data_IF_925709891053
#
_entry.id   IF_925709891053
#
_cell.length_a   1.000
_cell.length_b   1.000
_cell.length_c   1.000
_cell.angle_alpha   90.00
_cell.angle_beta   90.00
_cell.angle_gamma   90.00
#
_symmetry.space_group_name_H-M   'P 1'
#
loop_
_entity.id
_entity.type
_entity.pdbx_description
1 polymer ?
#
# COMPACT_ATOMS: atom_id res chain seq x y z
N UNK A 1 -54.21 -66.01 -40.34
CA UNK A 1 -52.75 -65.40 -39.92
C UNK A 1 -52.74 -64.31 -39.41
N UNK A 2 -52.49 -64.27 -38.07
CA UNK A 2 -52.58 -62.57 -37.67
C UNK A 2 -51.31 -62.46 -37.36
N UNK A 3 -50.13 -61.36 -37.43
CA UNK A 3 -48.92 -61.26 -37.50
C UNK A 3 -49.54 -60.33 -36.36
N UNK A 4 -48.28 -60.14 -35.25
CA UNK A 4 -48.05 -59.40 -33.93
C UNK A 4 -46.83 -58.44 -34.50
N UNK A 5 -46.98 -56.99 -34.15
CA UNK A 5 -45.99 -56.48 -34.15
C UNK A 5 -45.38 -56.20 -33.16
N UNK A 6 -43.63 -56.19 -33.02
CA UNK A 6 -42.48 -56.45 -32.06
C UNK A 6 -42.55 -54.98 -31.63
N UNK A 7 -42.57 -54.86 -30.17
CA UNK A 7 -42.50 -53.83 -29.27
C UNK A 7 -40.84 -53.37 -29.03
N UNK A 8 -40.40 -52.22 -29.95
CA UNK A 8 -38.93 -51.88 -29.81
C UNK A 8 -38.88 -51.22 -28.26
N UNK A 9 -37.82 -51.78 -27.48
CA UNK A 9 -37.66 -51.38 -26.11
C UNK A 9 -36.56 -49.85 -26.15
N UNK A 10 -36.77 -48.72 -26.30
CA UNK A 10 -36.16 -47.89 -25.89
C UNK A 10 -34.99 -47.61 -24.54
N UNK A 11 -33.65 -47.46 -24.50
CA UNK A 11 -33.18 -47.68 -23.14
C UNK A 11 -32.90 -46.04 -23.00
N UNK A 12 -32.92 -45.74 -21.77
CA UNK A 12 -32.88 -44.20 -21.17
C UNK A 12 -30.88 -43.82 -21.41
N UNK A 13 -30.62 -43.29 -22.32
CA UNK A 13 -29.24 -42.58 -21.77
C UNK A 13 -29.34 -41.98 -20.72
N UNK A 14 -28.08 -42.15 -20.15
CA UNK A 14 -28.32 -41.58 -18.64
C UNK A 14 -27.38 -40.46 -18.82
N UNK A 15 -27.58 -39.53 -18.97
CA UNK A 15 -26.17 -37.89 -19.18
C UNK A 15 -26.09 -37.84 -17.71
N UNK A 16 -24.16 -38.13 -17.45
CA UNK A 16 -23.76 -37.72 -16.54
C UNK A 16 -23.14 -36.37 -16.40
N UNK A 17 -24.06 -35.17 -16.43
CA UNK A 17 -23.39 -34.19 -15.61
C UNK A 17 -22.44 -34.22 -14.66
N UNK A 18 -21.10 -34.33 -15.07
CA UNK A 18 -20.06 -34.11 -14.89
C UNK A 18 -19.73 -32.50 -14.15
N UNK A 19 -19.86 -32.54 -12.78
CA UNK A 19 -19.24 -31.01 -12.30
C UNK A 19 -17.86 -30.83 -12.28
N UNK A 20 -17.17 -30.68 -13.22
CA UNK A 20 -15.68 -29.77 -12.65
C UNK A 20 -15.96 -29.18 -11.68
N UNK A 21 -15.38 -29.68 -10.67
CA UNK A 21 -14.45 -28.93 -9.25
C UNK A 21 -13.70 -27.95 -9.81
N UNK A 22 -13.78 -27.06 -10.36
CA UNK A 22 -13.10 -25.60 -10.13
C UNK A 22 -12.55 -25.23 -9.20
N UNK A 23 -11.35 -25.99 -8.74
CA UNK A 23 -10.31 -25.77 -7.48
C UNK A 23 -9.76 -24.43 -7.41
N UNK A 24 -10.03 -23.73 -6.78
CA UNK A 24 -9.42 -22.52 -6.83
C UNK A 24 -7.56 -22.16 -7.05
N UNK A 25 -7.58 -21.44 -7.79
CA UNK A 25 -5.84 -21.60 -7.99
C UNK A 25 -5.34 -20.85 -6.71
N UNK A 26 -4.24 -21.63 -6.20
CA UNK A 26 -3.13 -21.17 -4.60
C UNK A 26 -3.26 -19.62 -4.72
N UNK A 27 -3.83 -19.36 -3.73
CA UNK A 27 -3.56 -17.48 -3.41
C UNK A 27 -2.03 -17.63 -3.31
N UNK A 28 -1.13 -16.00 -4.43
CA UNK A 28 -0.24 -16.08 -4.08
C UNK A 28 0.15 -15.86 -2.82
N UNK A 29 1.17 -17.29 -2.60
CA UNK A 29 1.60 -16.38 -0.92
C UNK A 29 2.50 -15.54 -1.35
N UNK A 30 2.17 -14.23 -0.42
CA UNK A 30 3.05 -13.05 -0.40
C UNK A 30 4.60 -13.84 0.07
N UNK A 31 6.03 -13.31 -0.78
CA UNK A 31 7.24 -13.30 -0.07
C UNK A 31 6.79 -12.67 0.90
N UNK A 32 8.17 -13.05 1.88
CA UNK A 32 8.77 -12.24 3.31
C UNK A 32 8.69 -10.30 2.91
N UNK A 33 7.74 -9.61 3.95
CA UNK A 33 7.86 -8.41 4.12
C UNK A 33 9.69 -7.74 3.83
N UNK A 34 9.88 -6.47 2.82
CA UNK A 34 11.16 -6.09 3.25
C UNK A 34 10.60 -4.75 3.40
N UNK A 35 11.88 -4.09 3.49
CA UNK A 35 11.93 -2.08 3.93
C UNK A 35 11.70 -2.42 5.55
N UNK A 36 11.11 -1.21 6.13
CA UNK A 36 10.79 -1.37 7.20
C UNK A 36 9.98 -2.21 7.72
N UNK A 37 9.10 -2.78 7.25
CA UNK A 37 8.30 -3.38 7.87
C UNK A 37 8.36 -5.38 8.01
N UNK A 38 9.53 -5.05 7.65
CA UNK A 38 10.90 -6.38 7.47
C UNK A 38 11.30 -6.52 8.89
N UNK A 39 11.21 -5.16 9.59
CA UNK A 39 12.33 -4.85 10.80
C UNK A 39 11.85 -5.43 11.93
N UNK A 40 12.58 -6.42 13.15
CA UNK A 40 11.70 -6.53 14.22
C UNK A 40 11.82 -5.00 15.17
N UNK A 41 10.24 -5.24 15.41
CA UNK A 41 10.21 -3.79 16.67
C UNK A 41 9.15 -3.69 17.41
N UNK A 42 9.00 -3.10 18.36
CA UNK A 42 7.53 -3.29 18.80
C UNK A 42 6.72 -4.28 19.22
N UNK A 43 7.38 -5.77 19.56
CA UNK A 43 6.66 -7.17 19.61
C UNK A 43 6.32 -8.12 18.19
N UNK A 44 6.33 -6.92 17.20
CA UNK A 44 6.57 -7.77 15.88
C UNK A 44 7.77 -8.71 15.39
N UNK A 45 7.51 -9.24 14.44
CA UNK A 45 8.94 -9.92 14.10
C UNK A 45 8.51 -10.04 12.44
N UNK A 46 8.92 -8.70 12.05
CA UNK A 46 8.21 -8.34 10.66
C UNK A 46 6.98 -8.44 10.38
N UNK A 47 6.51 -8.29 9.42
CA UNK A 47 5.16 -7.86 9.17
C UNK A 47 4.75 -9.35 8.57
N UNK A 48 3.96 -9.95 8.82
CA UNK A 48 3.35 -11.27 8.37
C UNK A 48 1.82 -11.16 7.90
N UNK A 49 1.07 -10.22 8.46
CA UNK A 49 -0.22 -10.23 8.07
C UNK A 49 -1.15 -11.20 9.06
N UNK A 50 -2.45 -11.33 8.15
CA UNK A 50 -3.13 -12.85 8.21
C UNK A 50 -2.76 -14.63 8.71
N UNK A 51 -0.81 -14.32 8.30
CA UNK A 51 -0.51 -15.73 8.47
C UNK A 51 -0.87 -16.17 9.76
N UNK A 52 -1.12 -17.49 9.54
CA UNK A 52 -1.52 -18.66 10.69
C UNK A 52 -3.31 -18.89 11.04
N UNK A 53 -3.60 -17.52 10.48
CA UNK A 53 -5.03 -17.59 10.64
C UNK A 53 -6.01 -18.40 9.28
N UNK A 54 -7.29 -18.64 9.33
CA UNK A 54 -7.92 -18.62 8.27
C UNK A 54 -7.59 -17.83 7.54
N UNK A 55 -8.26 -18.30 6.09
CA UNK A 55 -8.49 -17.83 4.70
C UNK A 55 -9.80 -17.73 4.43
N UNK A 56 -10.34 -16.68 4.24
CA UNK A 56 -11.94 -16.02 3.99
C UNK A 56 -12.25 -15.58 2.67
N UNK A 57 -12.83 -15.63 1.86
CA UNK A 57 -13.04 -14.99 0.47
C UNK A 57 -14.26 -14.07 0.76
N UNK A 58 -14.38 -12.50 0.59
CA UNK A 58 -14.91 -11.97 0.29
C UNK A 58 -15.28 -11.39 -0.82
N UNK A 59 -17.02 -11.83 -1.39
CA UNK A 59 -17.26 -11.19 -2.59
C UNK A 59 -18.55 -10.16 -2.38
N UNK A 60 -19.02 -9.52 -1.26
CA UNK A 60 -19.58 -8.73 -0.75
C UNK A 60 -19.38 -7.82 -0.19
N UNK A 61 -19.92 -6.35 0.21
CA UNK A 61 -18.87 -5.37 0.85
C UNK A 61 -19.71 -5.92 2.41
N UNK A 62 -20.77 -6.21 2.72
CA UNK A 62 -21.04 -6.96 4.38
C UNK A 62 -19.84 -8.35 4.91
N UNK A 63 -19.44 -8.97 3.99
CA UNK A 63 -18.81 -9.96 4.33
C UNK A 63 -16.93 -9.41 4.25
N UNK A 64 -17.16 -7.97 3.34
CA UNK A 64 -15.56 -7.71 3.30
C UNK A 64 -15.35 -7.03 4.72
N UNK A 65 -16.49 -5.89 5.05
CA UNK A 65 -16.30 -5.06 6.30
C UNK A 65 -16.18 -5.94 7.66
N UNK A 66 -17.30 -7.11 7.67
CA UNK A 66 -17.18 -8.04 8.76
C UNK A 66 -15.80 -8.85 8.95
N UNK A 67 -15.04 -9.23 7.92
CA UNK A 67 -13.80 -9.78 7.90
C UNK A 67 -12.68 -9.16 7.84
N UNK A 68 -12.71 -7.65 8.11
CA UNK A 68 -11.24 -6.87 8.07
C UNK A 68 -11.67 -6.28 9.43
N UNK A 69 -12.69 -6.43 10.10
CA UNK A 69 -13.00 -5.49 11.84
C UNK A 69 -12.50 -6.81 12.89
N UNK A 70 -12.69 -8.19 12.50
CA UNK A 70 -12.57 -9.62 13.90
C UNK A 70 -11.43 -9.07 13.67
N UNK A 71 -11.05 -9.75 15.04
CA UNK A 71 -9.92 -9.73 16.00
C UNK A 71 -8.99 -10.49 15.53
N UNK A 72 -9.37 -11.87 15.32
CA UNK A 72 -7.98 -13.01 14.94
C UNK A 72 -7.59 -12.96 13.38
N UNK A 73 -6.45 -13.28 13.66
CA UNK A 73 -5.80 -13.44 12.24
C UNK A 73 -6.55 -13.96 10.81
N UNK A 74 -6.29 -13.25 9.76
CA UNK A 74 -7.41 -13.50 8.93
C UNK A 74 -6.25 -13.08 7.50
N UNK A 75 -6.46 -14.18 6.22
CA UNK A 75 -6.37 -14.02 4.86
C UNK A 75 -7.89 -13.39 4.33
N UNK A 76 -8.09 -12.37 4.25
CA UNK A 76 -9.14 -11.96 3.57
C UNK A 76 -8.86 -11.82 2.01
N UNK A 77 -9.34 -12.82 1.48
CA UNK A 77 -9.39 -12.58 -0.20
C UNK A 77 -10.27 -11.92 -0.76
N UNK A 78 -10.10 -10.67 -1.57
CA UNK A 78 -11.32 -10.37 -2.58
C UNK A 78 -11.01 -10.42 -4.05
N UNK A 79 -12.51 -10.67 -4.09
CA UNK A 79 -12.81 -10.98 -5.38
C UNK A 79 -14.07 -10.70 -6.34
N UNK A 80 -13.35 -9.99 -7.18
CA UNK A 80 -14.54 -8.82 -7.95
C UNK A 80 -14.34 -7.52 -7.57
N UNK A 81 -15.02 -6.78 -7.44
CA UNK A 81 -15.67 -5.10 -7.32
C UNK A 81 -16.26 -5.46 -5.98
N UNK A 82 -15.92 -4.81 -4.94
CA UNK A 82 -16.18 -4.48 -3.78
C UNK A 82 -16.92 -2.58 -3.78
N UNK A 83 -18.10 -2.88 -3.37
CA UNK A 83 -18.51 -1.17 -3.11
C UNK A 83 -18.20 -1.16 -1.82
N UNK A 84 -17.49 -0.03 -1.16
CA UNK A 84 -17.75 0.74 0.02
C UNK A 84 -18.52 1.52 0.23
N UNK A 85 -18.98 1.40 1.34
CA UNK A 85 -20.03 2.78 2.07
C UNK A 85 -19.25 4.26 2.06
N UNK A 86 -19.72 5.32 1.34
CA UNK A 86 -18.95 6.89 2.12
C UNK A 86 -19.89 7.51 2.80
N UNK A 87 -20.95 7.07 3.45
CA UNK A 87 -21.90 7.81 4.24
C UNK A 87 -21.39 7.69 5.66
N UNK A 88 -20.61 7.34 6.54
CA UNK A 88 -20.11 7.07 7.35
C UNK A 88 -18.30 7.53 7.74
N UNK A 89 -18.27 8.49 8.96
CA UNK A 89 -16.55 8.55 9.41
C UNK A 89 -15.91 8.94 7.86
N UNK A 90 -16.36 9.82 7.02
CA UNK A 90 -15.54 10.37 5.62
C UNK A 90 -15.53 8.97 4.81
N UNK A 91 -15.99 7.89 5.03
CA UNK A 91 -16.41 6.83 4.32
C UNK A 91 -14.85 5.63 4.51
N UNK A 92 -14.22 5.80 5.43
CA UNK A 92 -12.87 5.13 6.16
C UNK A 92 -13.39 3.79 6.73
N UNK A 93 -13.25 2.94 7.00
CA UNK A 93 -13.76 2.15 7.72
C UNK A 93 -12.50 1.01 8.61
N UNK A 94 -12.58 0.61 9.58
CA UNK A 94 -11.72 0.13 10.17
C UNK A 94 -11.11 -0.96 9.91
N UNK A 95 -9.93 -1.16 10.30
CA UNK A 95 -9.05 -2.84 10.06
C UNK A 95 -8.32 -3.01 11.47
N UNK A 96 -8.81 -4.30 11.83
CA UNK A 96 -7.70 -4.79 12.86
C UNK A 96 -6.60 -5.54 12.85
N UNK A 97 -5.91 -5.51 13.53
CA UNK A 97 -4.66 -6.11 13.64
C UNK A 97 -4.38 -7.49 12.66
N UNK A 98 -3.41 -7.93 12.41
CA UNK A 98 -3.11 -9.51 11.86
C UNK A 98 -4.05 -9.36 10.50
N UNK A 99 -3.90 -8.99 9.28
CA UNK A 99 -4.68 -8.94 8.53
C UNK A 99 -3.62 -8.70 7.31
N UNK A 100 -4.20 -9.82 6.16
CA UNK A 100 -3.84 -9.97 4.75
C UNK A 100 -5.20 -9.81 4.06
N UNK A 101 -4.82 -8.49 3.67
CA UNK A 101 -6.17 -8.44 2.04
C UNK A 101 -5.78 -8.00 1.06
N UNK A 102 -6.03 -9.47 0.38
CA UNK A 102 -5.52 -9.33 -0.75
C UNK A 102 -6.68 -10.18 -1.66
N UNK A 103 -6.28 -9.10 -2.99
CA UNK A 103 -6.98 -9.11 -4.43
C UNK A 103 -6.67 -10.53 -5.16
N UNK A 104 -8.06 -11.25 -5.64
CA UNK A 104 -7.62 -12.37 -6.47
C UNK A 104 -8.40 -11.85 -8.23
N UNK A 105 -6.92 -12.44 -8.38
CA UNK A 105 -6.65 -12.08 -10.04
C UNK A 105 -5.99 -10.70 -10.26
N UNK A 106 -6.35 -10.33 -11.30
CA UNK A 106 -6.40 -8.74 -11.90
C UNK A 106 -7.47 -7.79 -11.57
N UNK A 107 -8.25 -8.01 -11.25
CA UNK A 107 -9.99 -7.40 -11.55
C UNK A 107 -10.52 -7.33 -9.90
N UNK A 108 -10.20 -7.62 -9.34
CA UNK A 108 -10.14 -7.60 -7.34
C UNK A 108 -9.76 -6.23 -7.13
N UNK A 109 -11.06 -5.70 -6.90
CA UNK A 109 -11.55 -3.88 -6.49
C UNK A 109 -12.00 -3.46 -5.35
N UNK A 110 -11.25 -2.29 -4.43
CA UNK A 110 -12.36 -1.66 -3.48
C UNK A 110 -12.71 -0.25 -4.08
N UNK A 111 -14.16 -0.03 -4.60
CA UNK A 111 -14.52 1.63 -4.37
C UNK A 111 -15.24 2.15 -3.73
N UNK A 112 -15.19 3.49 -3.55
CA UNK A 112 -15.77 4.44 -3.02
C UNK A 112 -15.80 4.45 -1.38
N UNK A 113 -15.20 3.73 -0.47
CA UNK A 113 -14.68 3.98 0.69
C UNK A 113 -13.36 3.99 0.72
N UNK A 114 -12.05 4.45 1.73
CA UNK A 114 -11.19 3.89 2.06
C UNK A 114 -11.08 3.39 3.48
N UNK A 115 -9.68 2.90 3.27
CA UNK A 115 -9.51 1.90 4.34
C UNK A 115 -8.67 2.76 5.93
N UNK A 116 -9.24 3.02 6.85
CA UNK A 116 -8.17 3.10 8.16
C UNK A 116 -7.65 2.31 9.25
N UNK A 117 -6.28 1.83 9.28
CA UNK A 117 -5.59 1.18 9.97
C UNK A 117 -5.08 2.41 10.70
N UNK A 118 -5.58 2.12 12.07
CA UNK A 118 -5.40 2.65 13.22
C UNK A 118 -6.69 2.83 14.13
N UNK A 119 -6.31 3.33 15.38
CA UNK A 119 -7.15 3.75 16.18
C UNK A 119 -7.86 4.95 16.40
N UNK A 120 -9.03 5.43 16.61
CA UNK A 120 -9.78 6.70 16.96
C UNK A 120 -8.48 7.64 17.12
N UNK A 121 -8.42 9.24 16.26
CA UNK A 121 -7.51 10.07 16.75
C UNK A 121 -8.11 10.42 18.57
N UNK A 122 -7.00 10.65 18.76
CA UNK A 122 -6.68 11.24 19.84
C UNK A 122 -5.30 11.71 19.95
N UNK A 123 -5.24 13.03 20.07
CA UNK A 123 -3.91 14.14 19.76
C UNK A 123 -3.10 13.75 21.39
N UNK A 124 -3.92 13.86 22.31
CA UNK A 124 -3.47 13.92 24.36
C UNK A 124 -2.43 12.17 24.24
N UNK A 125 -2.52 11.46 23.08
CA UNK A 125 -1.61 10.23 22.84
C UNK A 125 -0.36 10.48 22.31
N UNK A 126 0.46 10.28 22.93
CA UNK A 126 1.92 10.80 22.46
C UNK A 126 2.99 9.47 22.64
N UNK A 127 2.38 8.37 23.07
CA UNK A 127 3.31 7.19 23.15
C UNK A 127 1.95 6.01 22.27
N UNK A 128 3.18 4.91 21.88
CA UNK A 128 2.24 3.79 21.52
C UNK A 128 1.83 2.78 21.98
N UNK A 129 0.10 3.17 22.26
CA UNK A 129 -0.95 2.33 22.98
C UNK A 129 -0.67 0.90 23.18
N UNK A 130 -0.62 0.24 24.00
CA UNK A 130 -0.80 -1.49 23.78
C UNK A 130 -1.23 -1.97 22.97
N UNK A 131 -2.41 -1.69 22.06
CA UNK A 131 -3.58 -1.86 21.52
C UNK A 131 -3.36 -1.33 20.21
N UNK A 132 -2.26 -1.02 19.80
CA UNK A 132 -2.12 0.17 18.40
C UNK A 132 -2.35 -0.97 17.29
N UNK A 133 -3.21 -0.68 16.17
CA UNK A 133 -3.32 -1.88 15.15
C UNK A 133 -1.92 -2.13 14.71
N UNK A 134 -1.06 -3.18 14.04
CA UNK A 134 -0.21 -3.80 13.99
C UNK A 134 -0.49 -4.94 12.31
N UNK A 135 0.76 -5.40 12.05
CA UNK A 135 0.82 -6.44 11.08
C UNK A 135 -0.44 -6.77 10.17
N UNK A 136 -0.20 -5.52 9.51
CA UNK A 136 -1.06 -5.54 8.19
C UNK A 136 -0.51 -5.46 6.68
N UNK A 137 -0.78 -6.75 5.90
CA UNK A 137 -0.71 -6.49 4.66
C UNK A 137 -1.70 -6.31 3.71
N UNK A 138 -1.47 -5.28 2.65
CA UNK A 138 -2.12 -5.11 1.47
C UNK A 138 -2.18 -5.19 0.30
N UNK A 139 -1.99 -6.22 -0.67
CA UNK A 139 -1.66 -6.32 -1.74
C UNK A 139 -3.13 -6.80 -3.02
N UNK A 140 -2.10 -6.76 -4.08
CA UNK A 140 -2.74 -6.71 -5.44
C UNK A 140 -4.25 -6.45 -5.64
N UNK A 141 -4.82 -5.04 -5.04
CA UNK A 141 -5.99 -4.36 -5.16
C UNK A 141 -6.18 -2.93 -6.22
N UNK A 142 -6.83 -2.55 -6.85
CA UNK A 142 -7.29 -1.43 -7.17
C UNK A 142 -7.84 -0.94 -6.14
N UNK A 143 -7.77 0.11 -5.78
CA UNK A 143 -8.65 1.01 -4.91
C UNK A 143 -8.58 2.52 -5.18
N UNK A 144 -10.11 2.73 -5.18
CA UNK A 144 -10.67 3.98 -6.12
C UNK A 144 -11.61 4.80 -5.42
N UNK A 145 -11.97 6.00 -5.91
CA UNK A 145 -12.83 6.76 -5.50
C UNK A 145 -13.42 6.81 -3.93
N UNK A 146 -12.31 6.52 -2.71
CA UNK A 146 -12.80 6.95 -1.70
C UNK A 146 -12.84 8.98 -1.63
N UNK A 147 -13.73 9.16 -0.52
CA UNK A 147 -14.06 10.15 -0.43
C UNK A 147 -13.41 11.04 0.46
N UNK A 148 -12.13 10.71 0.67
CA UNK A 148 -11.33 10.43 1.95
C UNK A 148 -10.07 10.12 1.30
N UNK A 149 -9.05 9.71 2.20
CA UNK A 149 -8.02 9.14 2.04
C UNK A 149 -8.28 7.28 1.31
N UNK A 150 -7.69 7.32 0.44
CA UNK A 150 -7.91 5.37 -0.03
C UNK A 150 -7.47 4.22 1.28
N UNK A 151 -6.02 4.83 1.81
CA UNK A 151 -5.70 4.06 2.65
C UNK A 151 -4.95 5.37 3.68
N UNK A 152 -5.28 5.07 4.71
CA UNK A 152 -5.14 5.81 6.17
C UNK A 152 -4.53 5.20 7.29
N UNK A 153 -3.07 5.36 7.54
CA UNK A 153 -2.20 4.18 7.97
C UNK A 153 -1.88 5.58 9.68
N UNK A 154 -2.61 5.76 10.79
CA UNK A 154 -2.17 6.67 11.95
C UNK A 154 -2.60 5.98 13.06
N UNK A 155 -2.52 7.06 14.19
CA UNK A 155 -2.33 6.67 15.84
C UNK A 155 -1.44 5.28 16.17
N UNK A 156 -0.23 5.40 15.86
CA UNK A 156 0.79 4.85 15.80
C UNK A 156 1.00 3.25 15.26
N UNK A 157 0.23 2.88 14.69
CA UNK A 157 0.01 1.72 13.77
C UNK A 157 1.31 1.18 13.05
N UNK A 158 1.44 0.22 13.35
CA UNK A 158 2.93 -0.17 13.05
C UNK A 158 3.28 -1.80 12.26
N UNK A 159 4.21 -2.01 11.43
CA UNK A 159 4.10 -3.15 10.54
C UNK A 159 3.29 -3.83 9.65
N UNK A 160 3.28 -2.20 8.75
CA UNK A 160 2.49 -2.42 7.59
C UNK A 160 2.87 -2.59 5.82
N UNK A 161 2.54 -3.59 5.48
CA UNK A 161 2.73 -3.51 3.79
C UNK A 161 1.71 -3.49 2.88
N UNK A 162 2.07 -2.26 2.26
CA UNK A 162 1.40 -1.92 1.17
C UNK A 162 2.25 -2.35 -0.21
N UNK A 163 1.11 -3.58 -0.91
CA UNK A 163 2.53 -3.72 -1.74
C UNK A 163 1.75 -4.23 -3.26
N UNK A 164 2.19 -3.79 -4.07
CA UNK A 164 1.23 -4.34 -6.09
C UNK A 164 -0.03 -3.92 -6.01
N UNK A 165 -0.44 -2.75 -5.03
CA UNK A 165 -1.59 -2.20 -5.61
C UNK A 165 -1.72 -1.22 -6.41
N UNK A 166 -2.90 -0.87 -7.20
CA UNK A 166 -2.93 0.38 -8.20
C UNK A 166 -3.94 0.90 -7.60
N UNK A 167 -4.10 2.46 -7.32
CA UNK A 167 -4.75 3.53 -6.44
C UNK A 167 -4.44 4.85 -7.62
N UNK A 168 -6.52 5.10 -7.48
CA UNK A 168 -6.49 6.22 -8.17
C UNK A 168 -7.75 6.79 -7.90
N UNK A 169 -7.99 8.50 -8.22
CA UNK A 169 -9.14 8.86 -7.68
C UNK A 169 -9.84 9.07 -6.51
N UNK A 170 -8.27 9.13 -5.54
CA UNK A 170 -9.16 9.24 -4.43
C UNK A 170 -9.25 10.94 -4.07
N UNK A 171 -10.19 11.45 -2.63
CA UNK A 171 -10.20 12.60 -2.96
C UNK A 171 -9.50 13.50 -1.60
N UNK A 172 -8.37 12.96 -1.17
CA UNK A 172 -7.42 13.46 -0.42
C UNK A 172 -6.21 12.51 -0.61
N UNK A 173 -5.34 12.07 0.12
CA UNK A 173 -4.72 11.08 0.05
C UNK A 173 -4.64 9.61 -0.30
N UNK A 174 -3.70 9.15 -1.66
CA UNK A 174 -3.75 7.67 -1.65
C UNK A 174 -3.37 6.90 -1.09
N UNK A 175 -2.13 6.81 -0.43
CA UNK A 175 -1.74 6.62 1.36
C UNK A 175 -1.17 7.54 2.45
N UNK A 176 -1.55 7.69 3.42
CA UNK A 176 -0.99 8.30 4.10
C UNK A 176 -0.76 7.86 5.75
N UNK A 177 0.37 8.12 6.01
CA UNK A 177 1.09 7.43 7.02
C UNK A 177 1.23 8.55 7.73
N UNK A 178 0.40 8.66 9.39
CA UNK A 178 0.23 9.90 10.08
C UNK A 178 0.57 9.23 11.62
N UNK A 179 0.44 10.62 12.47
CA UNK A 179 0.10 10.24 14.39
C UNK A 179 0.78 9.00 14.75
N UNK A 180 2.54 8.93 14.63
CA UNK A 180 3.46 8.26 15.09
C UNK A 180 3.29 6.82 14.48
N UNK A 181 2.97 6.52 13.65
CA UNK A 181 2.55 5.51 12.68
C UNK A 181 4.12 4.85 12.37
N UNK A 182 4.21 3.55 12.63
CA UNK A 182 6.12 3.41 12.44
C UNK A 182 6.11 1.84 11.56
N UNK A 183 7.00 1.84 11.06
CA UNK A 183 7.74 -0.01 10.32
C UNK A 183 6.47 0.37 9.20
N UNK A 184 6.43 0.78 8.22
CA UNK A 184 5.75 0.84 6.89
C UNK A 184 6.87 0.78 6.15
N UNK A 185 6.19 -0.24 4.96
CA UNK A 185 6.50 -0.32 3.50
C UNK A 185 5.70 -0.12 2.79
N UNK A 186 6.01 0.42 1.73
CA UNK A 186 5.10 0.81 0.11
C UNK A 186 5.96 0.28 -0.34
N UNK A 187 5.72 -0.44 -1.33
CA UNK A 187 6.71 -0.88 -2.57
C UNK A 187 5.34 -1.60 -4.17
N UNK A 188 6.08 -1.58 -5.27
CA UNK A 188 5.59 -1.83 -6.26
C UNK A 188 3.70 -1.64 -6.43
N UNK A 189 3.63 -0.55 -5.92
CA UNK A 189 2.57 0.02 -6.27
C UNK A 189 2.40 0.99 -7.73
N UNK A 190 1.06 1.25 -7.90
CA UNK A 190 0.58 1.82 -9.27
C UNK A 190 -0.23 3.16 -8.52
N UNK A 191 0.76 4.66 -8.82
CA UNK A 191 -0.72 5.89 -8.66
C UNK A 191 -0.56 6.56 -9.97
N UNK A 192 -1.65 6.62 -10.49
CA UNK A 192 -2.27 7.35 -10.92
C UNK A 192 -3.71 8.02 -11.38
N UNK A 193 -4.22 8.78 -12.13
CA UNK A 193 -5.40 9.81 -12.10
C UNK A 193 -5.42 10.14 -10.66
N UNK A 194 -4.37 10.99 -9.85
CA UNK A 194 -4.92 11.46 -8.54
C UNK A 194 -3.92 12.42 -8.24
N UNK A 195 -4.25 13.29 -7.30
CA UNK A 195 -3.30 14.73 -7.24
C UNK A 195 -2.64 14.79 -6.16
N UNK A 196 -3.26 13.95 -4.68
CA UNK A 196 -2.46 13.94 -3.68
C UNK A 196 -2.34 12.78 -2.84
N UNK A 197 -0.56 12.29 -3.24
CA UNK A 197 -0.33 10.50 -3.36
C UNK A 197 -0.25 10.42 -1.74
N UNK A 198 1.41 10.85 -1.55
CA UNK A 198 1.52 10.03 -0.13
C UNK A 198 1.53 11.14 0.43
N UNK A 199 0.82 11.33 2.14
CA UNK A 199 1.32 11.88 3.12
C UNK A 199 2.25 11.41 4.43
N UNK A 200 3.53 11.43 4.76
CA UNK A 200 4.01 10.85 5.40
C UNK A 200 4.10 12.14 6.87
N UNK A 201 3.22 12.42 7.74
CA UNK A 201 3.18 13.71 9.17
C UNK A 201 1.93 14.19 8.77
N UNK A 202 1.18 14.05 9.77
CA UNK A 202 0.22 14.71 9.83
C UNK A 202 -0.01 15.96 9.36
N UNK A 203 0.52 17.09 10.26
CA UNK A 203 0.92 18.87 10.42
C UNK A 203 2.14 18.75 11.15
N UNK A 204 2.46 20.37 10.79
CA UNK A 204 3.57 20.73 11.05
C UNK A 204 3.81 20.78 13.21
N UNK A 205 2.63 20.59 13.61
CA UNK A 205 2.33 21.24 14.87
C UNK A 205 2.27 19.51 15.58
N UNK A 206 2.52 18.27 15.05
CA UNK A 206 2.37 16.92 15.32
C UNK A 206 3.53 16.36 16.04
N UNK A 207 4.63 17.01 16.48
CA UNK A 207 5.75 16.65 16.44
C UNK A 207 5.97 15.83 17.63
N UNK A 208 4.79 16.04 18.82
CA UNK A 208 4.72 15.42 19.93
C UNK A 208 3.97 13.59 19.23
N UNK A 209 3.65 13.46 18.85
CA UNK A 209 3.43 12.11 17.86
C UNK A 209 4.28 11.55 16.95
N UNK A 210 5.02 12.36 16.27
CA UNK A 210 5.78 11.93 14.88
C UNK A 210 7.43 12.03 15.19
N UNK A 211 7.60 12.48 16.38
CA UNK A 211 9.29 12.90 16.54
C UNK A 211 9.94 11.30 16.58
N UNK A 212 11.13 10.70 16.26
CA UNK A 212 11.76 9.53 16.54
C UNK A 212 10.73 8.47 15.62
N UNK A 213 9.77 8.37 15.07
CA UNK A 213 8.67 7.33 14.78
C UNK A 213 8.66 7.49 13.07
N UNK A 214 7.99 7.27 12.69
CA UNK A 214 7.16 7.45 10.91
C UNK A 214 8.54 7.01 10.00
N UNK A 215 9.49 6.09 10.64
CA UNK A 215 10.35 4.78 9.23
C UNK A 215 9.37 4.18 8.47
N UNK A 216 9.48 4.68 7.19
CA UNK A 216 9.03 4.40 6.12
C UNK A 216 9.77 3.89 4.87
N UNK A 217 9.51 2.87 4.18
CA UNK A 217 10.43 2.49 2.90
C UNK A 217 9.05 2.90 1.53
N UNK A 218 9.60 3.41 0.92
CA UNK A 218 9.03 3.73 -0.58
C UNK A 218 9.95 3.12 -1.50
N UNK A 219 9.18 2.10 -2.10
CA UNK A 219 10.40 1.84 -3.47
C UNK A 219 9.37 1.01 -4.35
N UNK A 220 9.99 0.93 -5.85
CA UNK A 220 9.80 0.34 -7.01
C UNK A 220 8.35 0.91 -6.91
N UNK A 221 7.76 1.75 -6.68
CA UNK A 221 6.62 2.67 -6.83
C UNK A 221 6.08 3.20 -8.37
N UNK A 222 5.52 3.35 -9.25
CA UNK A 222 5.27 3.77 -10.21
C UNK A 222 4.30 5.36 -10.04
N UNK A 223 5.19 6.33 -9.91
CA UNK A 223 4.31 7.49 -9.74
C UNK A 223 3.97 8.19 -11.26
N UNK A 224 2.60 7.75 -11.81
CA UNK A 224 2.41 7.79 -13.18
C UNK A 224 1.34 8.62 -13.43
N UNK A 225 1.91 10.01 -13.36
CA UNK A 225 1.40 11.35 -13.77
C UNK A 225 0.64 12.11 -12.64
N UNK A 226 1.00 11.18 -10.92
CA UNK A 226 0.11 11.37 -9.84
C UNK A 226 0.54 12.83 -9.50
N UNK A 227 0.16 14.32 -9.15
CA UNK A 227 0.77 15.51 -9.77
C UNK A 227 1.62 15.68 -8.00
N UNK A 228 1.31 15.42 -6.79
CA UNK A 228 1.71 15.72 -5.46
C UNK A 228 1.67 14.84 -4.91
N UNK A 229 3.16 15.07 -3.71
CA UNK A 229 3.04 14.44 -2.41
C UNK A 229 3.66 12.74 -2.86
N UNK A 230 4.40 12.67 -3.17
CA UNK A 230 5.24 11.79 -4.06
C UNK A 230 6.75 10.88 -3.11
N UNK A 231 6.57 10.94 -1.80
CA UNK A 231 5.69 11.82 -0.81
C UNK A 231 6.03 12.96 -0.40
N UNK A 232 5.27 13.21 0.82
CA UNK A 232 5.19 14.54 1.34
C UNK A 232 5.92 14.13 2.54
N UNK A 233 6.90 14.42 3.26
CA UNK A 233 7.46 13.83 4.21
C UNK A 233 7.66 14.87 5.30
N UNK A 234 7.03 14.67 6.62
CA UNK A 234 6.90 15.75 8.46
C UNK A 234 7.71 14.73 9.10
N UNK A 235 9.03 14.93 9.75
CA UNK A 235 9.76 14.59 11.26
C UNK A 235 9.96 13.16 10.92
N UNK A 236 9.72 12.24 9.93
CA UNK A 236 10.08 11.16 10.12
C UNK A 236 11.79 10.95 9.64
N UNK A 237 12.06 9.74 10.46
CA UNK A 237 13.90 10.00 10.24
C UNK A 237 14.10 8.77 9.50
N UNK A 238 15.44 8.74 8.87
CA UNK A 238 15.67 7.40 7.86
C UNK A 238 14.41 7.00 7.07
N UNK A 239 13.87 7.43 6.55
CA UNK A 239 12.80 7.57 5.56
C UNK A 239 13.32 7.09 4.37
N UNK A 240 13.32 5.77 3.35
CA UNK A 240 13.92 5.80 2.68
C UNK A 240 12.95 5.48 1.00
N UNK A 241 13.55 6.30 0.31
CA UNK A 241 12.89 6.38 -1.45
C UNK A 241 13.92 5.82 -2.11
N UNK A 242 13.70 4.83 -2.62
CA UNK A 242 14.43 4.09 -3.50
C UNK A 242 14.10 3.49 -4.83
N UNK A 243 14.21 3.04 -6.04
CA UNK A 243 14.05 2.62 -7.41
C UNK A 243 12.92 2.53 -7.25
N UNK A 244 12.25 4.25 -6.96
CA UNK A 244 10.88 4.66 -7.83
C UNK A 244 10.91 5.32 -9.40
N UNK A 245 9.88 4.95 -9.93
CA UNK A 245 9.46 5.77 -11.69
C UNK A 245 8.67 6.76 -10.85
N UNK A 246 9.40 8.02 -11.11
CA UNK A 246 8.59 8.96 -11.71
C UNK A 246 8.31 9.63 -12.58
N UNK A 247 7.24 9.59 -13.55
CA UNK A 247 6.81 10.81 -14.54
C UNK A 247 5.40 11.67 -14.68
N UNK A 248 6.05 12.48 -15.14
CA UNK A 248 4.66 13.80 -15.27
C UNK A 248 4.31 13.93 -14.33
N UNK A 249 4.99 14.81 -13.47
CA UNK A 249 4.70 15.26 -11.67
C UNK A 249 4.90 16.54 -11.21
N UNK A 250 4.45 17.21 -10.72
CA UNK A 250 4.78 18.86 -10.33
C UNK A 250 5.91 18.61 -9.26
N UNK A 251 6.07 17.58 -8.38
CA UNK A 251 7.03 17.37 -7.60
C UNK A 251 7.08 15.96 -7.04
N UNK A 252 8.08 15.44 -7.08
CA UNK A 252 8.55 14.23 -6.57
C UNK A 252 8.50 14.24 -5.22
N UNK A 253 9.93 13.64 -4.12
CA UNK A 253 10.11 13.96 -3.03
C UNK A 253 10.23 15.99 -2.14
N UNK A 254 9.42 15.66 -1.28
CA UNK A 254 9.31 16.90 -0.35
C UNK A 254 9.68 16.62 1.34
N UNK A 255 10.70 17.16 1.67
CA UNK A 255 11.32 16.65 2.97
C UNK A 255 11.23 17.62 4.00
N UNK A 256 10.27 18.47 4.85
CA UNK A 256 10.00 19.24 5.53
C UNK A 256 10.08 18.62 7.21
N UNK A 257 10.01 20.08 8.54
CA UNK A 257 9.95 19.51 9.61
C UNK A 257 10.92 18.69 10.06
N UNK A 258 12.58 18.89 9.79
CA UNK A 258 13.61 18.37 9.86
C UNK A 258 13.48 16.65 9.63
N UNK A 259 12.54 16.47 8.94
CA UNK A 259 12.27 14.66 8.31
C UNK A 259 14.01 14.61 7.87
N UNK A 260 14.39 13.56 7.55
CA UNK A 260 15.17 13.04 7.06
C UNK A 260 15.03 12.01 6.27
N UNK A 261 15.32 11.87 4.60
CA UNK A 261 15.16 11.24 3.34
C UNK A 261 16.30 10.86 2.93
N UNK A 262 16.68 9.84 2.69
CA UNK A 262 17.54 8.98 1.63
C UNK A 262 17.00 8.68 0.62
N UNK A 263 16.99 9.70 -0.38
CA UNK A 263 16.26 9.11 -1.89
C UNK A 263 17.51 8.46 -2.99
N UNK A 264 17.31 7.30 -2.93
CA UNK A 264 18.81 6.39 -3.97
C UNK A 264 17.81 5.44 -5.33
N UNK A 265 18.69 5.89 -6.13
CA UNK A 265 18.32 5.02 -7.37
C UNK A 265 17.08 4.74 -7.90
N UNK A 266 16.38 6.34 -8.07
CA UNK A 266 15.30 6.82 -8.44
C UNK A 266 15.59 6.68 -10.09
N UNK A 267 14.53 7.24 -10.75
CA UNK A 267 14.09 7.50 -12.22
C UNK A 267 13.39 8.66 -11.98
N UNK A 268 13.57 9.50 -12.36
CA UNK A 268 12.50 10.98 -12.82
C UNK A 268 12.62 11.85 -14.08
N UNK A 269 11.18 11.03 -14.59
CA UNK A 269 11.12 11.71 -15.73
C UNK A 269 10.04 12.99 -15.98
N UNK A 270 10.46 13.93 -16.79
CA UNK A 270 9.28 14.98 -16.69
C UNK A 270 8.78 15.52 -15.51
N UNK A 271 9.70 15.51 -14.37
CA UNK A 271 9.06 16.07 -12.94
C UNK A 271 9.69 17.33 -12.99
N UNK A 272 8.83 18.42 -12.48
CA UNK A 272 9.41 19.59 -12.15
C UNK A 272 10.30 20.10 -11.19
N UNK A 273 10.05 19.17 -10.18
CA UNK A 273 10.75 19.25 -8.84
C UNK A 273 11.13 17.57 -7.75
N UNK A 274 12.12 17.02 -8.68
CA UNK A 274 12.33 15.80 -8.53
C UNK A 274 12.00 15.79 -6.19
N UNK A 275 13.29 16.73 -6.00
CA UNK A 275 13.27 16.69 -4.69
C UNK A 275 13.82 17.79 -4.00
N UNK A 276 12.95 18.17 -3.22
CA UNK A 276 13.24 19.66 -2.22
C UNK A 276 13.18 19.57 -0.79
N UNK A 277 13.55 20.53 0.25
CA UNK A 277 13.70 20.36 1.45
C UNK A 277 13.20 21.41 2.34
N UNK A 278 12.12 22.50 1.66
CA UNK A 278 11.35 23.31 2.40
C UNK A 278 10.30 23.87 1.88
N UNK A 279 9.45 22.82 2.21
CA UNK A 279 7.81 22.46 1.62
C UNK A 279 7.00 23.11 2.95
N UNK A 280 7.58 23.37 4.03
CA UNK A 280 6.69 23.06 5.30
C UNK A 280 7.53 24.64 6.29
N UNK A 281 7.06 24.86 7.20
CA UNK A 281 7.18 25.51 8.48
C UNK A 281 9.07 25.81 8.69
N UNK A 282 9.66 24.17 8.99
CA UNK A 282 11.33 23.83 8.88
C UNK A 282 11.82 22.94 8.03
N UNK A 283 12.80 23.25 7.61
CA UNK A 283 13.37 22.96 6.33
C UNK A 283 13.60 21.20 6.76
N UNK A 284 13.65 20.19 5.77
CA UNK A 284 14.14 18.85 5.80
C UNK A 284 15.48 18.65 5.69
N UNK A 285 15.76 17.66 6.01
CA UNK A 285 16.88 17.07 5.58
C UNK A 285 16.62 16.28 4.56
N UNK A 286 17.89 16.08 3.60
CA UNK A 286 17.49 15.05 2.26
C UNK A 286 19.26 14.42 1.77
N UNK A 287 19.99 13.37 1.93
CA UNK A 287 20.70 12.61 0.81
C UNK A 287 20.26 11.98 -0.49
N UNK A 288 21.08 12.00 -1.35
CA UNK A 288 20.81 11.98 -2.17
C UNK A 288 22.34 10.74 -3.20
N UNK A 289 21.42 9.37 -4.09
CA UNK A 289 22.47 8.82 -4.56
C UNK A 289 22.10 8.21 -5.74
N UNK A 290 23.04 8.36 -6.92
CA UNK A 290 22.40 7.41 -8.03
C UNK A 290 20.94 7.60 -8.45
N UNK A 291 20.32 8.88 -8.23
CA UNK A 291 19.11 9.34 -8.87
C UNK A 291 19.37 9.65 -10.55
N UNK A 292 18.36 9.56 -11.58
CA UNK A 292 18.36 9.55 -13.15
C UNK A 292 17.30 10.80 -12.87
N UNK A 293 18.09 11.73 -13.56
CA UNK A 293 16.87 12.78 -14.11
C UNK A 293 16.77 13.15 -15.56
N UNK A 294 15.65 13.13 -15.73
CA UNK A 294 15.50 13.46 -17.84
C UNK A 294 14.34 14.39 -17.60
N UNK A 295 14.53 15.76 -18.07
CA UNK A 295 13.14 16.49 -18.68
C UNK A 295 12.95 17.07 -17.14
N UNK A 296 13.21 16.84 -16.36
CA UNK A 296 13.34 17.97 -14.91
C UNK A 296 14.04 19.28 -14.64
N UNK A 297 12.63 20.12 -14.59
CA UNK A 297 13.08 21.70 -14.48
C UNK A 297 14.44 22.14 -13.31
N UNK A 298 14.20 21.28 -11.98
CA UNK A 298 15.33 21.59 -10.70
C UNK A 298 15.96 20.19 -10.59
N UNK A 299 16.98 20.44 -10.32
CA UNK A 299 17.92 19.15 -9.31
C UNK A 299 16.89 19.31 -8.19
N UNK A 300 17.66 17.72 -7.74
CA UNK A 300 17.15 17.38 -6.14
C UNK A 300 18.20 18.24 -5.18
N UNK A 301 17.49 19.05 -3.99
CA UNK A 301 18.26 19.24 -3.05
C UNK A 301 18.82 18.65 -2.19
N UNK A 302 19.57 18.85 -1.52
CA UNK A 302 19.89 18.20 -0.21
C UNK A 302 20.80 19.17 0.54
N UNK A 303 20.27 18.59 1.88
CA UNK A 303 20.59 19.47 3.25
C UNK A 303 20.96 18.29 4.33
N UNK A 304 21.70 18.34 5.57
CA UNK A 304 22.50 18.01 6.09
C UNK A 304 22.55 16.40 5.90
N UNK A 305 22.50 15.53 6.98
CA UNK A 305 22.91 13.95 7.14
C UNK A 305 21.28 13.43 7.82
N UNK A 306 21.61 11.81 7.12
CA UNK A 306 20.55 11.40 7.43
C UNK A 306 20.90 10.14 7.71
N UNK A 307 19.93 9.25 9.10
CA UNK A 307 20.25 7.69 9.15
C UNK A 307 20.70 6.72 8.09
N UNK A 308 21.23 6.34 7.69
CA UNK A 308 20.94 5.18 7.04
C UNK A 308 20.37 4.15 6.86
N UNK A 309 19.00 4.08 6.03
CA UNK A 309 18.49 2.69 6.18
C UNK A 309 19.23 0.95 6.28
N UNK A 310 20.92 0.85 5.84
CA UNK A 310 20.98 -0.33 5.83
C UNK A 310 21.35 -0.78 7.37
N UNK A 311 21.06 0.16 8.38
CA UNK A 311 21.90 0.09 9.43
C UNK A 311 20.10 -0.73 10.26
N UNK A 312 18.80 -0.68 9.37
CA UNK A 312 17.78 -1.07 9.73
C UNK A 312 17.76 -2.53 9.54
N UNK A 313 17.84 -2.60 8.13
CA UNK A 313 17.53 -3.49 7.15
C UNK A 313 18.40 -3.84 5.86
N UNK A 314 18.62 -5.31 5.64
CA UNK A 314 19.49 -5.19 4.13
C UNK A 314 18.75 -4.80 3.01
N UNK A 315 19.05 -4.65 1.65
CA UNK A 315 18.11 -4.11 0.80
C UNK A 315 19.52 -4.42 -0.61
N UNK A 316 19.14 -4.83 -1.62
CA UNK A 316 20.07 -4.41 -2.82
C UNK A 316 19.15 -3.51 -4.08
N UNK A 317 19.47 -2.75 -4.19
CA UNK A 317 18.88 -1.38 -5.12
C UNK A 317 19.08 -2.26 -6.43
N UNK A 318 18.29 -1.98 -7.60
CA UNK A 318 18.38 -1.96 -8.99
C UNK A 318 18.72 -0.77 -9.40
N UNK A 319 19.82 -0.55 -10.79
CA UNK A 319 20.27 0.30 -11.39
C UNK A 319 19.36 1.41 -11.64
N UNK A 320 19.45 2.51 -11.23
CA UNK A 320 18.39 4.11 -11.71
C UNK A 320 18.23 3.61 -13.46
N UNK A 321 19.09 3.48 -14.01
CA UNK A 321 18.95 3.10 -15.54
C UNK A 321 17.67 2.10 -15.98
N UNK A 322 17.60 0.76 -15.05
CA UNK A 322 16.91 -0.19 -15.09
C UNK A 322 15.06 0.07 -14.79
N UNK A 323 15.00 1.24 -13.75
CA UNK A 323 13.95 1.68 -13.14
C UNK A 323 13.05 1.79 -13.78
N UNK A 324 13.11 2.83 -15.47
CA UNK A 324 11.59 2.65 -16.21
C UNK A 324 11.11 1.59 -16.94
N UNK A 325 12.38 0.61 -17.31
CA UNK A 325 11.88 -0.86 -17.42
C UNK A 325 11.44 -1.41 -16.18
N UNK A 326 11.71 -1.59 -15.29
CA UNK A 326 11.61 -2.54 -14.42
C UNK A 326 9.99 -2.37 -13.58
N UNK A 327 10.01 -0.94 -13.28
CA UNK A 327 9.08 -0.64 -11.90
C UNK A 327 7.85 -0.79 -13.10
N UNK A 328 7.69 -0.15 -13.92
CA UNK A 328 6.02 -0.06 -14.79
C UNK A 328 5.93 -1.60 -15.23
N UNK A 329 6.89 -2.80 -15.36
CA UNK A 329 6.69 -3.86 -15.78
C UNK A 329 6.02 -4.46 -14.73
N UNK A 330 6.53 -4.09 -13.66
CA UNK A 330 6.24 -4.99 -12.00
C UNK A 330 5.07 -4.29 -11.11
N UNK A 331 4.57 -2.79 -11.04
CA UNK A 331 3.96 -2.35 -10.37
C UNK A 331 2.62 -2.22 -10.46
N UNK A 332 2.26 -2.45 -9.49
CA UNK A 332 0.51 -2.47 -9.70
C UNK A 332 -0.10 -4.11 -9.86
N UNK A 333 -1.40 -4.03 -9.73
CA UNK A 333 -2.25 -4.98 -9.76
C UNK A 333 -1.75 -6.32 -10.57
N UNK A 334 -1.95 -7.52 -10.89
CA UNK A 334 -2.02 -8.35 -11.19
C UNK A 334 -0.25 -9.38 -11.78
N UNK A 335 0.97 -8.22 -10.58
CA UNK A 335 2.04 -7.97 -11.30
C UNK A 335 3.11 -8.75 -10.35
N UNK A 336 2.15 -9.80 -9.72
CA UNK A 336 3.13 -10.60 -8.53
C UNK A 336 3.31 -11.97 -8.62
#
# INVERSE_FOLDING_TARGET
>A
MRTTPALKRALPVLAVLGATVVTPAPALAAGPADGFASVNALGQNGTTGGAGGATVTATTTAQFLDYIARPEPLTVQVRGTITLPTGTTDGMHPVASDKTIIGLGSDARLSGGGLNIGLPVDDDVTAPPANAVHNIIIRNLSITGATDDLINVQMFSHHIWIDHNDFSNGDDGAVDIKRGSDFVTVSWNRFHDHDKTLLLGHDDDNAAQDVGRLRVTYHHNYFDGSDQRNPRVRFGESVHVYNNYYRDNSYGVASAMNAGVVLEGNYFHSVNNPGRVDFSGDLGRMVQRDNILVDCNHAIETRGTVVEPRTYYPYTPHRAAEVPTVVPAGAGVGKT
#
